data_IF_928429649203
#
_entry.id   IF_928429649203
#
_cell.length_a   1.000
_cell.length_b   1.000
_cell.length_c   1.000
_cell.angle_alpha   90.00
_cell.angle_beta   90.00
_cell.angle_gamma   90.00
#
_symmetry.space_group_name_H-M   'P 1'
#
loop_
_entity.id
_entity.type
_entity.pdbx_description
1 polymer ?
#
# COMPACT_ATOMS: atom_id res chain seq x y z
N UNK A 1 2.44 -10.18 14.05
CA UNK A 1 2.07 -8.68 14.27
C UNK A 1 1.30 -8.44 12.55
N UNK A 2 -0.03 -7.98 12.66
CA UNK A 2 -0.96 -7.92 11.80
C UNK A 2 -0.75 -6.03 11.51
N UNK A 3 0.47 -5.78 10.11
CA UNK A 3 0.60 -5.01 9.92
C UNK A 3 -0.45 -3.70 9.55
N UNK A 4 -1.15 -4.16 9.21
CA UNK A 4 -2.39 -3.37 8.37
C UNK A 4 -2.91 -2.99 9.83
N UNK A 5 -3.12 -3.62 10.91
CA UNK A 5 -3.79 -3.51 12.24
C UNK A 5 -2.69 -2.14 12.77
N UNK A 6 -1.43 -2.25 12.73
CA UNK A 6 -0.26 -1.63 13.24
C UNK A 6 -0.41 -0.25 12.67
N UNK A 7 0.12 -0.32 11.04
CA UNK A 7 0.06 0.90 10.47
C UNK A 7 -1.27 1.97 10.94
N UNK A 8 -2.38 1.11 10.65
CA UNK A 8 -3.88 1.69 10.83
C UNK A 8 -3.97 2.25 11.97
N UNK A 9 -3.50 2.30 13.18
CA UNK A 9 -3.48 2.54 14.59
C UNK A 9 -2.29 3.75 14.74
N UNK A 10 -1.17 4.25 13.70
CA UNK A 10 -0.42 4.71 13.49
C UNK A 10 -0.54 5.68 12.51
N UNK A 11 -1.01 5.84 11.38
CA UNK A 11 -1.16 6.27 10.22
C UNK A 11 -2.28 7.20 10.20
N UNK A 12 -2.94 8.39 9.55
CA UNK A 12 -3.73 9.10 9.39
C UNK A 12 -4.63 8.62 8.45
N UNK A 13 -4.29 7.92 7.72
CA UNK A 13 -5.37 7.64 6.44
C UNK A 13 -6.10 5.95 6.24
N UNK A 14 -6.96 5.73 5.91
CA UNK A 14 -7.38 4.36 5.84
C UNK A 14 -6.80 3.02 5.11
N UNK A 15 -5.42 2.40 6.12
CA UNK A 15 -4.58 1.41 5.53
C UNK A 15 -5.05 0.32 5.17
N UNK A 16 -6.57 -0.07 6.01
CA UNK A 16 -6.93 -1.60 5.27
C UNK A 16 -7.35 -1.55 4.30
N UNK A 17 -7.78 -0.63 3.26
CA UNK A 17 -7.80 -0.96 1.76
C UNK A 17 -6.84 -1.41 1.22
N UNK A 18 -5.84 -1.73 1.61
CA UNK A 18 -4.62 -2.42 1.30
C UNK A 18 -4.82 -3.93 1.21
N UNK A 19 -5.46 -4.30 2.56
CA UNK A 19 -5.89 -5.21 2.88
C UNK A 19 -7.17 -6.32 2.70
N UNK A 20 -8.00 -5.26 1.91
CA UNK A 20 -9.34 -5.67 0.86
C UNK A 20 -9.30 -6.36 0.07
N UNK A 21 -9.71 -7.15 -0.16
CA UNK A 21 -9.66 -8.27 -2.15
C UNK A 21 -9.73 -6.82 -2.89
N UNK A 22 -9.42 -6.98 -3.58
CA UNK A 22 -9.79 -5.92 -5.12
C UNK A 22 -10.54 -6.43 -5.79
N UNK A 23 -12.04 -5.73 -5.38
CA UNK A 23 -12.97 -6.02 -6.19
C UNK A 23 -12.71 -4.65 -7.50
N UNK A 24 -12.83 -5.81 -8.66
CA UNK A 24 -12.64 -5.01 -9.62
C UNK A 24 -12.73 -3.51 -9.87
N UNK A 25 -11.93 -3.17 -9.43
CA UNK A 25 -11.06 -1.57 -9.19
C UNK A 25 -9.88 -1.96 -10.19
N UNK A 26 -10.03 -1.71 -11.83
CA UNK A 26 -9.48 -1.26 -12.62
C UNK A 26 -8.64 0.07 -12.21
N UNK A 27 -7.25 0.00 -11.32
CA UNK A 27 -6.76 1.33 -11.57
C UNK A 27 -6.21 2.03 -12.84
N UNK A 28 -6.38 3.09 -12.82
CA UNK A 28 -6.35 3.36 -14.71
C UNK A 28 -4.72 4.59 -14.11
N UNK A 29 -3.91 3.05 -13.92
CA UNK A 29 -2.37 3.61 -14.40
C UNK A 29 -2.07 3.14 -15.49
N UNK A 30 -1.33 4.07 -16.70
CA UNK A 30 -1.28 4.12 -17.80
C UNK A 30 -0.05 3.21 -17.98
N UNK A 31 -0.19 1.59 -17.71
CA UNK A 31 0.67 0.77 -18.43
C UNK A 31 0.40 0.34 -19.99
N UNK A 32 1.57 0.51 -20.90
CA UNK A 32 0.88 0.95 -21.88
C UNK A 32 0.24 0.00 -23.00
N UNK A 33 0.95 -1.78 -21.81
CA UNK A 33 0.27 -2.49 -23.20
C UNK A 33 -0.17 -3.60 -22.48
N UNK A 34 -0.47 -3.78 -21.20
CA UNK A 34 -1.07 -4.82 -19.79
C UNK A 34 -2.21 -4.69 -19.15
N UNK A 35 -3.38 -4.63 -18.90
CA UNK A 35 -4.65 -4.54 -17.74
C UNK A 35 -4.32 -5.05 -17.00
N UNK A 36 -3.78 -4.12 -15.92
CA UNK A 36 -3.69 -4.73 -14.55
C UNK A 36 -4.96 -4.43 -13.43
N UNK A 37 -5.21 -5.03 -12.53
CA UNK A 37 -5.73 -4.85 -11.32
C UNK A 37 -4.94 -4.11 -10.18
N UNK A 38 -4.54 -2.98 -9.32
CA UNK A 38 -3.61 -2.91 -8.58
C UNK A 38 -4.72 -1.39 -7.53
N UNK A 39 -4.50 -1.69 -6.05
CA UNK A 39 -4.63 -0.72 -5.46
C UNK A 39 -4.14 0.40 -5.43
N UNK A 40 -4.77 1.75 -5.43
CA UNK A 40 -4.71 3.12 -5.50
C UNK A 40 -3.80 3.44 -4.37
N UNK A 41 -2.49 4.00 -4.78
CA UNK A 41 -1.60 4.57 -3.95
C UNK A 41 -2.33 5.10 -2.86
N UNK A 42 -1.99 5.45 -1.37
CA UNK A 42 -2.60 6.48 -0.44
C UNK A 42 -1.26 7.13 -0.06
N UNK A 43 -1.48 8.42 0.06
CA UNK A 43 -1.21 9.13 0.68
C UNK A 43 -1.11 8.90 2.66
N UNK A 44 -0.25 8.84 3.56
CA UNK A 44 -0.81 9.19 4.82
C UNK A 44 0.17 9.88 5.39
N UNK A 45 0.22 10.66 7.06
CA UNK A 45 1.32 11.12 7.95
C UNK A 45 1.25 9.83 8.72
N UNK A 46 2.44 10.67 9.38
CA UNK A 46 2.89 9.62 10.77
C UNK A 46 2.69 11.06 11.69
N UNK A 47 1.97 10.98 12.69
CA UNK A 47 1.45 12.06 14.15
C UNK A 47 2.42 11.82 14.76
N UNK A 48 2.71 12.86 15.51
CA UNK A 48 2.97 12.96 16.80
C UNK A 48 1.63 12.87 17.60
N UNK A 49 1.83 12.49 19.07
CA UNK A 49 0.57 12.39 20.09
C UNK A 49 -0.18 14.09 20.08
N UNK A 50 0.45 14.47 20.06
CA UNK A 50 -0.11 15.84 19.68
C UNK A 50 -0.99 16.47 18.31
N UNK A 51 -0.84 15.09 17.60
CA UNK A 51 -1.53 15.59 16.42
C UNK A 51 -0.45 16.94 15.40
N UNK A 52 0.44 16.74 15.60
CA UNK A 52 1.66 17.67 14.70
C UNK A 52 2.18 16.38 13.56
N UNK A 53 2.56 16.88 12.12
CA UNK A 53 3.02 16.15 11.18
C UNK A 53 4.48 15.59 12.01
N UNK A 54 5.32 14.16 11.75
CA UNK A 54 6.38 13.35 11.86
C UNK A 54 6.24 13.71 10.13
N UNK A 55 5.86 12.60 9.60
CA UNK A 55 6.55 12.34 8.09
C UNK A 55 5.22 12.01 7.29
N UNK A 56 5.25 12.56 6.33
CA UNK A 56 4.42 12.32 5.38
C UNK A 56 4.76 10.71 4.03
N UNK A 57 4.04 9.87 3.92
CA UNK A 57 4.78 8.70 2.68
C UNK A 57 3.46 8.82 1.87
N UNK A 58 3.59 7.99 0.81
CA UNK A 58 2.72 7.35 -0.04
C UNK A 58 3.06 6.32 -0.25
N UNK A 59 1.73 5.63 0.30
CA UNK A 59 1.50 3.82 1.12
C UNK A 59 1.26 3.32 -0.56
N UNK A 60 1.75 1.82 -1.20
CA UNK A 60 1.35 1.24 -2.35
C UNK A 60 1.52 0.22 -2.32
N UNK A 61 1.02 -0.49 -3.07
CA UNK A 61 1.11 -2.32 -3.48
C UNK A 61 1.98 -2.41 -4.43
N UNK A 62 3.02 -3.31 -4.41
CA UNK A 62 3.46 -3.69 -5.99
C UNK A 62 2.91 -4.24 -6.44
N UNK A 63 3.16 -4.31 -8.09
CA UNK A 63 2.54 -4.90 -9.09
C UNK A 63 2.54 -6.23 -8.49
N UNK A 64 1.82 -6.98 -7.87
CA UNK A 64 2.47 -8.93 -7.91
C UNK A 64 2.35 -9.85 -9.22
N UNK A 65 2.63 -10.86 -9.44
CA UNK A 65 2.27 -11.71 -10.55
C UNK A 65 0.86 -11.96 -10.82
N UNK A 66 0.02 -11.68 -9.40
CA UNK A 66 -1.18 -11.80 -9.31
C UNK A 66 -2.34 -10.85 -9.98
N UNK A 67 -1.54 -9.35 -10.57
CA UNK A 67 -2.26 -8.08 -10.59
C UNK A 67 -2.31 -8.25 -12.19
N UNK A 68 -1.91 -9.24 -12.82
CA UNK A 68 -1.47 -9.37 -14.25
C UNK A 68 -2.95 -9.77 -14.47
N UNK A 69 -3.60 -9.18 -15.51
CA UNK A 69 -4.78 -9.66 -15.91
C UNK A 69 -4.45 -11.08 -16.85
N UNK A 70 -5.15 -12.45 -17.01
CA UNK A 70 -4.75 -12.78 -18.22
C UNK A 70 -5.34 -13.09 -19.13
N UNK A 71 -5.04 -13.61 -20.75
CA UNK A 71 -5.34 -13.54 -21.66
C UNK A 71 -7.34 -12.98 -22.18
N UNK A 72 -7.58 -13.54 -21.15
CA UNK A 72 -9.10 -13.45 -21.13
C UNK A 72 -9.99 -12.14 -20.45
N UNK A 73 -8.69 -11.39 -19.56
CA UNK A 73 -9.45 -10.18 -19.22
C UNK A 73 -9.68 -10.67 -17.80
N UNK A 74 -9.56 -11.70 -17.07
CA UNK A 74 -10.31 -12.18 -16.08
C UNK A 74 -8.73 -12.32 -15.04
N UNK A 75 -8.87 -11.29 -14.19
CA UNK A 75 -7.65 -11.18 -13.23
C UNK A 75 -7.79 -12.33 -12.65
N UNK A 76 -6.41 -12.87 -11.81
CA UNK A 76 -6.13 -14.12 -11.28
C UNK A 76 -6.79 -13.81 -9.93
N UNK A 77 -7.45 -14.88 -9.44
CA UNK A 77 -7.96 -14.72 -7.75
C UNK A 77 -6.61 -14.50 -6.91
N UNK A 78 -6.52 -13.12 -6.03
CA UNK A 78 -6.19 -12.93 -5.06
C UNK A 78 -6.38 -13.74 -3.81
N UNK A 79 -5.40 -14.48 -3.72
CA UNK A 79 -5.47 -15.58 -2.36
C UNK A 79 -5.59 -14.44 -1.05
N UNK A 80 -7.32 -14.51 -0.55
CA UNK A 80 -6.91 -13.63 0.64
C UNK A 80 -6.20 -13.88 1.74
N UNK A 81 -5.52 -15.04 1.69
CA UNK A 81 -4.51 -15.27 2.72
C UNK A 81 -3.13 -14.99 2.31
N UNK A 82 -2.91 -14.39 1.08
CA UNK A 82 -1.54 -14.52 0.79
C UNK A 82 -0.64 -12.91 1.23
N UNK A 83 0.53 -13.43 1.74
CA UNK A 83 1.10 -12.08 2.17
C UNK A 83 1.12 -11.10 1.71
N UNK A 84 0.72 -10.57 1.63
CA UNK A 84 0.57 -8.83 0.92
C UNK A 84 2.12 -7.66 1.57
N UNK A 85 2.85 -7.58 -0.03
CA UNK A 85 3.61 -6.21 0.42
C UNK A 85 3.30 -5.23 0.55
N UNK A 86 3.82 -3.99 1.24
CA UNK A 86 3.45 -2.94 1.64
C UNK A 86 4.65 -1.87 1.12
N UNK A 87 5.09 -0.97 0.12
CA UNK A 87 5.56 0.11 -0.09
C UNK A 87 5.32 1.08 0.50
N UNK A 88 6.86 2.31 0.46
CA UNK A 88 6.34 3.54 1.22
C UNK A 88 7.19 4.30 0.43
N UNK A 89 6.88 4.85 -0.76
CA UNK A 89 8.09 6.45 -1.06
C UNK A 89 7.84 7.24 -0.18
N UNK A 90 9.13 7.23 0.17
CA UNK A 90 9.89 8.95 1.41
C UNK A 90 11.06 9.25 0.91
N UNK A 91 10.79 10.58 1.10
CA UNK A 91 12.60 11.01 1.01
C UNK A 91 13.56 10.03 1.28
N UNK A 92 14.70 10.60 0.71
CA UNK A 92 15.69 9.15 1.31
C UNK A 92 16.55 10.21 2.54
N UNK A 93 16.22 11.07 2.78
CA UNK A 93 17.11 11.80 4.00
C UNK A 93 15.96 11.75 5.32
N UNK A 94 14.85 10.92 5.72
CA UNK A 94 14.03 11.06 6.42
C UNK A 94 14.43 9.35 6.89
N UNK A 95 15.09 8.58 5.63
CA UNK A 95 14.65 7.28 5.58
C UNK A 95 14.97 6.33 6.87
N UNK A 96 16.07 6.84 7.34
CA UNK A 96 17.25 6.49 8.48
C UNK A 96 15.97 6.74 9.70
N UNK A 97 15.66 7.65 10.25
CA UNK A 97 14.93 8.28 11.40
C UNK A 97 13.35 7.51 11.31
N UNK A 98 12.51 7.17 10.23
CA UNK A 98 11.69 6.82 10.13
C UNK A 98 12.02 5.35 10.05
N UNK A 99 12.95 4.30 9.58
CA UNK A 99 13.27 3.26 10.23
C UNK A 99 13.65 2.57 11.98
N UNK A 100 14.34 3.78 12.31
CA UNK A 100 14.54 4.03 13.67
C UNK A 100 13.30 4.21 14.57
N UNK A 101 12.14 4.65 14.21
CA UNK A 101 10.76 4.98 14.86
C UNK A 101 10.07 4.35 14.49
N UNK A 102 10.07 3.30 13.35
CA UNK A 102 8.85 1.95 13.17
C UNK A 102 9.82 0.58 14.21
N UNK A 103 11.46 1.03 14.43
CA UNK A 103 12.12 -0.45 15.23
C UNK A 103 11.90 -0.19 16.19
N UNK A 104 11.51 0.69 16.94
CA UNK A 104 11.53 0.79 18.18
C UNK A 104 10.23 -0.07 19.26
#
# INVERSE_FOLDING_TARGET
PDTVKFLQGLLTNDIRKFGEPIGDKTANFPTPNVPTTSVTPIYAALLTPQGRFLYDLFLYKPPNSDTKLDTTGTGPASDPNQPFELFADVDASVLDELLATFTK
#
